data_IF_258757147772
#
_entry.id   IF_258757147772
#
_cell.length_a   1.000
_cell.length_b   1.000
_cell.length_c   1.000
_cell.angle_alpha   90.00
_cell.angle_beta   90.00
_cell.angle_gamma   90.00
#
_symmetry.space_group_name_H-M   'P 1'
#
loop_
_entity.id
_entity.type
_entity.pdbx_description
1 polymer ?
#
# COMPACT_ATOMS: atom_id res chain seq x y z
N UNK A 1 9.35 -25.39 -15.82
CA UNK A 1 8.22 -24.36 -15.65
C UNK A 1 8.57 -22.98 -15.50
N UNK A 2 8.41 -22.35 -16.47
CA UNK A 2 8.97 -20.36 -16.84
C UNK A 2 7.47 -19.85 -16.53
N UNK A 3 7.97 -18.74 -15.32
CA UNK A 3 6.67 -18.17 -14.74
C UNK A 3 7.60 -16.85 -15.56
N UNK A 4 6.24 -15.70 -16.02
CA UNK A 4 6.50 -14.37 -16.78
C UNK A 4 5.56 -13.97 -15.91
N UNK A 5 5.91 -13.00 -15.39
CA UNK A 5 5.36 -11.57 -14.97
C UNK A 5 4.54 -10.77 -15.65
N UNK A 6 3.32 -10.56 -16.01
CA UNK A 6 2.39 -9.90 -17.12
C UNK A 6 2.71 -8.32 -16.61
N UNK A 7 2.00 -8.01 -15.72
CA UNK A 7 1.69 -6.86 -14.75
C UNK A 7 1.27 -6.62 -13.80
N UNK A 8 2.14 -5.40 -13.28
CA UNK A 8 2.06 -5.33 -11.65
C UNK A 8 0.96 -3.85 -11.47
N UNK A 9 0.48 -3.63 -10.81
CA UNK A 9 -0.94 -2.88 -10.53
C UNK A 9 -0.88 -2.36 -9.60
N UNK A 10 -0.32 -0.87 -9.91
CA UNK A 10 -0.12 -0.47 -7.59
C UNK A 10 -1.93 0.55 -7.41
N UNK A 11 -2.79 -0.02 -8.29
CA UNK A 11 -3.99 0.84 -8.13
C UNK A 11 -4.97 0.18 -8.37
N UNK A 12 -5.14 -1.45 -7.65
CA UNK A 12 -6.14 -2.34 -8.26
C UNK A 12 -7.64 -1.77 -7.82
N UNK A 13 -8.68 -2.75 -8.08
CA UNK A 13 -10.05 -2.39 -7.99
C UNK A 13 -10.29 -2.76 -6.71
N UNK A 14 -11.08 -2.11 -5.65
CA UNK A 14 -11.25 -2.61 -4.51
C UNK A 14 -12.78 -2.35 -4.86
N UNK A 15 -13.57 -2.81 -5.54
CA UNK A 15 -15.14 -3.24 -5.56
C UNK A 15 -15.53 -5.07 -5.07
N UNK A 16 -16.55 -5.19 -4.77
CA UNK A 16 -16.66 -6.97 -4.37
C UNK A 16 -16.65 -7.35 -5.15
N UNK A 17 -16.67 -7.19 -6.59
CA UNK A 17 -16.21 -7.83 -8.06
C UNK A 17 -14.60 -7.96 -8.20
N UNK A 18 -13.74 -7.15 -7.59
CA UNK A 18 -12.54 -6.93 -8.05
C UNK A 18 -11.66 -8.23 -7.53
N UNK A 19 -10.99 -8.43 -8.12
CA UNK A 19 -9.58 -9.51 -8.56
C UNK A 19 -8.71 -9.37 -6.84
N UNK A 20 -8.52 -8.40 -6.88
CA UNK A 20 -7.52 -7.50 -5.51
C UNK A 20 -8.64 -7.66 -4.05
N UNK A 21 -9.27 -7.23 -4.41
CA UNK A 21 -10.27 -7.41 -2.87
C UNK A 21 -10.67 -9.27 -3.07
N UNK A 22 -10.96 -9.41 -3.80
CA UNK A 22 -11.39 -11.12 -3.64
C UNK A 22 -10.17 -12.12 -3.32
N UNK A 23 -8.75 -11.69 -4.01
CA UNK A 23 -7.61 -12.27 -3.37
C UNK A 23 -7.12 -12.78 -1.96
N UNK A 24 -7.53 -11.37 -0.99
CA UNK A 24 -6.81 -11.07 -0.21
C UNK A 24 -7.55 -11.29 1.05
N UNK A 25 -7.18 -11.08 2.39
CA UNK A 25 -7.66 -11.08 3.49
C UNK A 25 -9.39 -10.53 3.13
N UNK A 26 -9.95 -10.51 4.81
CA UNK A 26 -11.34 -9.81 4.82
C UNK A 26 -11.59 -8.55 4.22
N UNK A 27 -12.83 -7.90 3.40
CA UNK A 27 -12.54 -6.80 3.14
C UNK A 27 -12.66 -5.76 3.55
N UNK A 28 -12.55 -5.46 5.51
CA UNK A 28 -12.40 -4.57 6.10
C UNK A 28 -10.98 -4.25 6.50
N UNK A 29 -10.86 -5.62 7.11
CA UNK A 29 -9.22 -6.06 7.23
C UNK A 29 -8.41 -5.28 6.63
N UNK A 30 -8.44 -5.67 5.27
CA UNK A 30 -7.46 -4.73 4.35
C UNK A 30 -7.71 -3.64 4.10
N UNK A 31 -8.44 -3.17 4.61
CA UNK A 31 -8.90 -1.33 4.42
C UNK A 31 -8.12 -1.22 5.69
N UNK A 32 -7.70 -1.94 6.40
CA UNK A 32 -7.78 -1.10 7.86
C UNK A 32 -5.92 -1.31 7.92
N UNK A 33 -5.84 -2.35 7.35
CA UNK A 33 -4.42 -2.84 7.03
C UNK A 33 -3.39 -1.75 5.69
N UNK A 34 -4.19 -0.97 4.91
CA UNK A 34 -3.96 -0.69 4.08
C UNK A 34 -3.81 0.74 4.42
N UNK A 35 -4.89 2.10 5.81
CA UNK A 35 -4.55 3.12 5.89
C UNK A 35 -3.67 2.81 7.46
N UNK A 36 -3.62 1.82 7.65
CA UNK A 36 -2.39 1.44 8.81
C UNK A 36 -0.42 1.99 8.18
N UNK A 37 -0.68 1.34 6.71
CA UNK A 37 0.45 1.33 6.42
C UNK A 37 0.89 2.66 5.51
N UNK A 38 -0.53 3.17 4.88
CA UNK A 38 -0.39 4.58 4.60
C UNK A 38 0.28 5.64 5.47
N UNK A 39 -0.60 5.68 6.86
CA UNK A 39 -0.39 6.47 7.89
C UNK A 39 1.00 6.49 7.98
N UNK A 40 1.84 5.37 8.75
CA UNK A 40 2.85 5.15 8.98
C UNK A 40 3.81 5.74 8.12
N UNK A 41 3.83 5.21 6.55
CA UNK A 41 4.93 5.85 5.75
C UNK A 41 4.58 7.18 5.67
N UNK A 42 4.04 8.14 5.84
CA UNK A 42 3.62 9.38 6.34
C UNK A 42 4.37 10.04 7.46
N UNK A 43 4.11 9.44 8.20
CA UNK A 43 5.08 9.50 9.34
C UNK A 43 6.48 9.45 9.19
N UNK A 44 7.22 8.66 8.66
CA UNK A 44 8.66 8.13 8.28
C UNK A 44 8.89 9.18 7.53
N UNK A 45 8.11 9.56 6.39
CA UNK A 45 8.71 10.79 5.77
C UNK A 45 9.07 12.44 6.17
N UNK A 46 7.61 12.51 7.27
CA UNK A 46 7.67 13.40 7.87
C UNK A 46 9.06 13.32 8.51
N UNK A 47 9.37 12.39 9.42
CA UNK A 47 10.63 12.86 10.31
C UNK A 47 11.54 12.63 8.96
N UNK A 48 12.21 12.13 8.47
CA UNK A 48 13.02 12.34 7.19
C UNK A 48 13.27 13.76 6.61
N UNK A 49 12.04 14.10 6.78
CA UNK A 49 11.97 15.65 5.92
C UNK A 49 12.43 16.68 7.15
N UNK A 50 11.98 16.42 8.15
CA UNK A 50 12.39 17.34 9.55
C UNK A 50 14.01 17.65 9.98
N UNK A 51 14.41 16.13 9.69
CA UNK A 51 15.82 15.90 9.91
C UNK A 51 16.73 16.29 8.38
N UNK A 52 16.62 16.38 7.49
CA UNK A 52 17.01 17.02 6.74
C UNK A 52 16.98 18.57 6.68
N UNK A 53 16.22 19.00 7.35
CA UNK A 53 16.04 20.66 7.11
C UNK A 53 16.25 20.94 8.44
N UNK A 54 17.13 20.09 9.42
CA UNK A 54 17.80 20.71 10.69
C UNK A 54 19.22 20.59 10.69
N UNK A 55 19.54 19.56 9.43
CA UNK A 55 21.15 19.90 9.27
C UNK A 55 21.55 20.63 7.74
N UNK A 56 20.50 21.47 6.87
CA UNK A 56 20.95 22.08 6.24
C UNK A 56 21.14 23.68 6.52
#
# INVERSE_FOLDING_TARGET
MTFVVNEVNTIPGFTNISMYAKATADYAEIIDCLVEHGVARASRVGQTNREHRATS
#
